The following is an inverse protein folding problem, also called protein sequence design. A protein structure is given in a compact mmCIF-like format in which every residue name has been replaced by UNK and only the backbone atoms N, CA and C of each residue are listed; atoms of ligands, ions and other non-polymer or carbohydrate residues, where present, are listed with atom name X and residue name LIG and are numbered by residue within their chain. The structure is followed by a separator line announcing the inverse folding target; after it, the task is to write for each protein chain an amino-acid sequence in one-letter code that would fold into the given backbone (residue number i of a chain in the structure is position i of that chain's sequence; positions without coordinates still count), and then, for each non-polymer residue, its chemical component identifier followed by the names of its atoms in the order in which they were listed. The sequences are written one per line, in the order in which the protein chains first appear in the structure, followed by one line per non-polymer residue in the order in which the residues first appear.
data_IF_184165259854
#
_entry.id   IF_184165259854
#
_cell.length_a   1.000
_cell.length_b   1.000
_cell.length_c   1.000
_cell.angle_alpha   90.00
_cell.angle_beta   90.00
_cell.angle_gamma   90.00
#
_symmetry.space_group_name_H-M   'P 1'
#
loop_
_entity.id
_entity.type
_entity.pdbx_description
1 polymer ?
#
# COMPACT_ATOMS: atom_id res chain seq x y z
N UNK A 1 30.42 24.83 -1.07
CA UNK A 1 29.57 24.18 -0.31
C UNK A 1 28.15 24.48 -0.14
N UNK A 2 27.35 23.89 -0.71
CA UNK A 2 25.96 24.01 -0.85
C UNK A 2 25.06 22.98 -0.04
N UNK A 3 24.62 22.76 0.82
CA UNK A 3 23.85 22.28 1.61
C UNK A 3 22.70 21.44 0.43
N UNK A 4 22.95 20.06 0.63
CA UNK A 4 22.05 18.84 0.19
C UNK A 4 20.91 19.53 1.28
N UNK A 5 19.77 20.29 0.67
CA UNK A 5 18.45 20.19 2.02
C UNK A 5 18.47 18.70 1.63
N UNK A 6 18.12 17.71 2.78
CA UNK A 6 17.40 16.73 3.01
C UNK A 6 15.53 16.93 2.38
N UNK A 7 15.17 16.22 1.42
CA UNK A 7 13.96 16.16 0.70
C UNK A 7 13.35 15.61 2.14
N UNK A 8 12.20 16.29 2.92
CA UNK A 8 11.77 15.64 4.20
C UNK A 8 10.43 14.99 3.13
N UNK A 9 9.78 13.61 3.31
CA UNK A 9 9.22 12.75 2.82
C UNK A 9 7.73 13.56 2.95
N UNK A 10 7.59 14.35 2.00
CA UNK A 10 6.25 14.54 2.19
C UNK A 10 5.14 14.03 1.31
N UNK A 11 3.91 13.55 1.87
CA UNK A 11 2.91 12.50 1.57
C UNK A 11 2.27 13.68 0.37
N UNK A 12 2.19 13.07 -0.60
CA UNK A 12 1.41 13.58 -1.86
C UNK A 12 0.27 14.32 -1.82
N UNK A 13 -0.13 15.00 -2.78
CA UNK A 13 -1.08 15.94 -2.51
C UNK A 13 -2.32 14.83 -2.75
N UNK A 14 -2.30 14.16 -4.08
CA UNK A 14 -3.38 13.25 -4.62
C UNK A 14 -3.39 11.74 -3.78
N UNK A 15 -2.39 11.96 -2.94
CA UNK A 15 -2.48 10.68 -1.61
C UNK A 15 -3.01 11.27 -0.43
N UNK A 16 -3.17 12.40 0.10
CA UNK A 16 -3.98 13.08 0.70
C UNK A 16 -5.36 13.23 0.53
N UNK A 17 -5.85 13.61 -1.00
CA UNK A 17 -7.27 13.25 -1.40
C UNK A 17 -7.74 12.07 -0.88
N UNK A 18 -6.86 11.06 -1.09
CA UNK A 18 -7.23 9.63 -1.25
C UNK A 18 -7.54 8.96 0.19
N UNK A 19 -7.00 9.77 1.04
CA UNK A 19 -7.04 9.18 2.77
C UNK A 19 -7.48 10.06 3.70
N UNK A 20 -7.93 11.27 2.75
CA UNK A 20 -9.03 12.15 3.75
C UNK A 20 -10.23 11.42 4.57
N UNK A 21 -10.54 11.80 5.58
CA UNK A 21 -11.59 11.27 6.58
C UNK A 21 -12.50 12.27 6.90
N UNK A 22 -13.79 12.12 6.41
CA UNK A 22 -14.65 13.66 6.73
C UNK A 22 -15.49 14.35 5.83
N UNK A 23 -14.79 13.97 4.51
CA UNK A 23 -15.80 14.53 3.29
C UNK A 23 -16.49 14.94 3.19
N UNK A 24 -17.63 15.68 3.16
CA UNK A 24 -18.85 15.68 2.51
C UNK A 24 -19.22 15.23 1.40
N UNK A 25 -20.41 15.02 0.76
CA UNK A 25 -20.61 14.32 -0.32
C UNK A 25 -19.90 15.45 -1.98
N UNK A 26 -20.43 16.85 -1.24
CA UNK A 26 -19.69 17.62 -2.02
C UNK A 26 -18.10 17.84 -2.56
N UNK A 27 -17.71 17.42 -1.12
CA UNK A 27 -16.41 17.41 -1.21
C UNK A 27 -15.89 16.16 -1.94
N UNK A 28 -16.09 15.31 -1.47
CA UNK A 28 -16.02 13.84 -2.47
C UNK A 28 -16.69 13.97 -3.57
N UNK A 29 -17.29 14.32 -3.96
CA UNK A 29 -17.21 14.76 -6.13
C UNK A 29 -16.59 15.35 -6.27
N UNK A 30 -15.83 16.50 -5.98
CA UNK A 30 -14.42 17.36 -6.31
C UNK A 30 -13.11 16.33 -6.29
N UNK A 31 -12.99 15.74 -5.76
CA UNK A 31 -11.63 14.49 -4.78
C UNK A 31 -12.27 13.21 -6.19
N UNK A 32 -13.40 12.78 -6.35
CA UNK A 32 -13.44 11.81 -7.37
C UNK A 32 -13.36 11.87 -8.37
N UNK A 33 -13.34 13.47 -8.86
CA UNK A 33 -13.50 14.27 -10.37
C UNK A 33 -12.15 14.20 -10.55
N UNK A 34 -11.07 14.91 -9.43
CA UNK A 34 -10.16 15.04 -9.84
C UNK A 34 -9.29 13.93 -9.88
N UNK A 35 -9.45 12.79 -9.26
CA UNK A 35 -8.78 11.55 -9.55
C UNK A 35 -9.29 11.02 -11.08
N UNK A 36 -10.50 10.90 -11.59
CA UNK A 36 -10.84 10.35 -12.81
C UNK A 36 -9.76 11.38 -13.49
N UNK A 37 -10.21 12.46 -13.20
CA UNK A 37 -9.83 13.69 -14.30
C UNK A 37 -8.54 14.29 -14.07
N UNK A 38 -7.20 13.28 -14.25
CA UNK A 38 -5.76 13.83 -13.49
C UNK A 38 -5.62 15.37 -14.06
N UNK A 39 -5.54 15.28 -15.58
CA UNK A 39 -5.15 16.65 -16.30
C UNK A 39 -6.24 18.28 -16.25
N UNK A 40 -6.66 17.62 -15.45
CA UNK A 40 -8.42 18.58 -15.50
C UNK A 40 -7.70 19.72 -14.45
N UNK A 41 -7.11 19.67 -13.17
CA UNK A 41 -6.49 20.53 -12.33
C UNK A 41 -5.30 21.14 -12.99
N UNK A 42 -4.94 20.76 -14.29
CA UNK A 42 -3.39 21.75 -15.06
C UNK A 42 -4.13 22.72 -15.43
N UNK A 43 -5.20 22.58 -15.78
CA UNK A 43 -6.09 23.93 -17.05
C UNK A 43 -6.55 24.75 -16.02
N UNK A 44 -7.80 23.84 -15.49
CA UNK A 44 -9.18 24.98 -15.41
C UNK A 44 -8.85 25.59 -13.75
N UNK A 45 -9.70 26.36 -13.77
CA UNK A 45 -10.14 27.47 -12.54
C UNK A 45 -11.35 26.93 -11.55
N UNK A 46 -10.64 27.54 -10.58
CA UNK A 46 -11.29 27.11 -9.53
C UNK A 46 -13.22 26.96 -9.97
N UNK A 47 -13.53 28.12 -10.98
CA UNK A 47 -14.98 27.89 -10.98
C UNK A 47 -15.48 26.66 -12.57
N UNK A 48 -14.37 26.25 -13.27
CA UNK A 48 -14.54 25.27 -14.16
C UNK A 48 -14.24 24.00 -13.02
N UNK A 49 -13.71 23.61 -12.35
CA UNK A 49 -13.68 22.55 -11.16
C UNK A 49 -14.84 22.57 -11.01
N UNK A 50 -15.50 23.41 -9.95
CA UNK A 50 -16.66 23.88 -9.76
C UNK A 50 -17.68 23.08 -10.45
N UNK A 51 -17.89 23.43 -12.04
CA UNK A 51 -18.95 23.44 -12.98
C UNK A 51 -19.00 21.81 -13.21
N UNK A 52 -17.82 21.26 -13.54
CA UNK A 52 -17.23 19.84 -13.96
C UNK A 52 -17.40 18.93 -12.78
N UNK A 53 -17.28 19.30 -11.45
CA UNK A 53 -17.59 18.23 -10.18
C UNK A 53 -18.87 18.72 -9.82
N UNK A 54 -19.76 19.43 -10.54
CA UNK A 54 -21.36 20.37 -9.81
C UNK A 54 -21.23 20.29 -8.54
N UNK A 55 -20.62 21.22 -8.10
CA UNK A 55 -19.89 21.91 -6.79
C UNK A 55 -20.03 23.58 -6.87
N UNK A 56 -19.76 24.05 -5.67
CA UNK A 56 -19.55 25.36 -5.93
C UNK A 56 -17.78 25.89 -5.23
N UNK A 57 -17.24 27.27 -5.84
CA UNK A 57 -15.77 27.32 -5.62
C UNK A 57 -15.90 27.25 -4.46
N UNK A 58 -17.02 27.56 -3.24
CA UNK A 58 -16.48 27.56 -1.56
C UNK A 58 -16.41 26.07 -1.23
N UNK A 59 -17.27 25.17 -1.84
CA UNK A 59 -16.75 23.91 -1.55
C UNK A 59 -14.71 23.73 -1.65
N UNK A 60 -15.02 23.79 -3.10
CA UNK A 60 -13.38 23.41 -3.06
C UNK A 60 -12.42 24.16 -2.41
N UNK A 61 -12.74 26.12 -1.97
CA UNK A 61 -11.85 25.86 -1.00
C UNK A 61 -12.02 25.86 0.08
N UNK A 62 -12.93 25.33 1.03
CA UNK A 62 -12.95 24.25 1.53
C UNK A 62 -12.14 22.90 2.02
N UNK A 63 -12.26 22.28 0.85
CA UNK A 63 -11.76 21.25 0.68
C UNK A 63 -10.02 21.33 0.31
N UNK A 64 -9.72 22.61 0.25
CA UNK A 64 -8.38 23.13 -0.43
C UNK A 64 -7.53 23.37 1.36
N UNK A 65 -8.19 23.49 2.20
CA UNK A 65 -8.34 24.17 3.85
C UNK A 65 -7.87 22.81 3.91
N UNK A 66 -8.89 21.55 3.76
CA UNK A 66 -8.71 20.38 4.60
C UNK A 66 -7.61 19.69 4.49
N UNK A 67 -7.49 20.29 2.77
CA UNK A 67 -5.22 19.38 2.34
C UNK A 67 -4.31 20.48 3.18
N UNK A 68 -4.72 21.26 3.46
CA UNK A 68 -3.25 21.69 4.31
C UNK A 68 -2.45 22.71 3.48
N UNK A 69 -3.35 23.32 1.96
CA UNK A 69 -3.41 24.29 1.80
C UNK A 69 -3.98 25.71 1.51
N UNK A 70 -3.30 26.89 1.56
CA UNK A 70 -3.71 27.95 1.66
C UNK A 70 -4.85 28.68 0.53
N UNK A 71 -5.54 27.34 -0.25
CA UNK A 71 -6.36 27.90 -1.04
C UNK A 71 -6.36 27.18 -2.53
N UNK A 72 -7.31 27.13 -3.98
CA UNK A 72 -7.24 26.67 -4.81
C UNK A 72 -5.80 26.88 -5.74
N UNK A 73 -5.59 27.96 -5.41
CA UNK A 73 -4.30 28.23 -6.67
C UNK A 73 -2.92 27.57 -5.61
N UNK A 74 -3.03 27.54 -4.39
CA UNK A 74 -1.48 27.21 -3.86
C UNK A 74 -1.71 25.07 -4.10
N UNK A 75 -2.94 24.64 -3.70
CA UNK A 75 -3.59 23.42 -3.96
C UNK A 75 -2.96 23.06 -5.18
N UNK A 76 -3.56 23.79 -6.63
CA UNK A 76 -3.22 23.32 -7.87
C UNK A 76 -1.87 23.42 -8.25
N UNK A 77 -1.24 24.70 -7.70
CA UNK A 77 0.24 24.77 -7.43
C UNK A 77 1.65 23.37 -7.61
N UNK A 78 0.83 23.29 -6.17
CA UNK A 78 1.58 21.69 -5.21
C UNK A 78 1.36 20.33 -6.25
N UNK A 79 -0.17 20.31 -6.83
CA UNK A 79 -0.51 18.98 -7.67
C UNK A 79 0.26 19.26 -9.02
N UNK A 80 0.57 20.65 -9.53
CA UNK A 80 1.24 20.53 -10.61
C UNK A 80 2.76 20.36 -10.43
N UNK A 81 3.13 20.70 -9.52
CA UNK A 81 4.86 20.20 -9.32
C UNK A 81 5.35 18.67 -8.99
N UNK A 82 3.83 17.95 -8.52
CA UNK A 82 3.62 16.63 -8.38
C UNK A 82 3.75 16.17 -9.42
N UNK A 83 2.40 16.36 -10.24
CA UNK A 83 2.12 15.78 -11.94
C UNK A 83 2.60 15.36 -12.62
N UNK A 84 4.02 15.43 -12.67
CA UNK A 84 5.17 14.64 -13.82
C UNK A 84 5.73 13.57 -13.08
N UNK A 85 5.98 13.17 -11.16
CA UNK A 85 5.95 11.93 -10.46
C UNK A 85 4.96 11.53 -10.50
N UNK A 86 3.58 11.87 -10.41
CA UNK A 86 2.72 11.08 -10.48
C UNK A 86 2.37 10.30 -11.75
N UNK A 87 2.48 11.35 -12.99
CA UNK A 87 2.14 10.61 -14.08
C UNK A 87 3.22 9.64 -14.70
N UNK A 88 4.66 9.74 -14.34
CA UNK A 88 5.56 8.96 -14.59
C UNK A 88 5.07 7.38 -13.26
N UNK A 89 4.82 7.77 -12.00
CA UNK A 89 4.11 6.56 -11.56
C UNK A 89 2.85 6.17 -12.20
N UNK A 90 1.93 6.44 -12.89
CA UNK A 90 1.01 6.15 -13.42
C UNK A 90 1.22 5.79 -14.64
N UNK A 91 2.05 5.94 -15.47
CA UNK A 91 2.47 5.45 -16.50
C UNK A 91 2.99 4.32 -16.57
N UNK A 92 4.27 4.33 -15.82
CA UNK A 92 5.24 3.42 -15.43
C UNK A 92 3.82 1.52 -15.14
N UNK A 93 2.66 2.30 -14.27
CA UNK A 93 2.25 1.18 -14.28
C UNK A 93 1.57 0.75 -15.87
N UNK A 94 1.51 1.79 -16.45
CA UNK A 94 0.29 1.18 -17.69
C UNK A 94 0.84 0.75 -18.35
N UNK A 95 2.27 -0.08 -18.68
CA UNK A 95 2.58 -0.30 -19.70
C UNK A 95 2.88 -1.84 -19.31
N UNK A 96 2.10 -2.24 -20.24
CA UNK A 96 2.33 -3.86 -20.52
C UNK A 96 3.54 -3.43 -21.00
N UNK A 97 4.51 -3.77 -20.95
CA UNK A 97 5.86 -3.74 -21.44
C UNK A 97 6.25 -5.09 -22.01
N UNK A 98 5.46 -5.93 -22.29
CA UNK A 98 5.52 -6.88 -24.15
C UNK A 98 4.44 -7.22 -24.22
N UNK A 99 4.01 -7.75 -24.98
CA UNK A 99 3.00 -8.55 -25.66
C UNK A 99 3.43 -9.66 -26.36
N UNK A 100 2.06 -10.59 -26.70
CA UNK A 100 2.26 -12.12 -26.82
C UNK A 100 3.44 -12.08 -28.21
N UNK A 101 3.66 -10.68 -29.04
CA UNK A 101 4.36 -11.13 -30.15
C UNK A 101 5.90 -10.44 -29.54
N UNK A 102 6.00 -10.00 -28.68
CA UNK A 102 7.60 -9.69 -28.10
C UNK A 102 8.42 -11.10 -28.19
N UNK A 103 9.68 -10.47 -28.66
CA UNK A 103 11.11 -10.99 -28.71
C UNK A 103 11.44 -11.31 -27.27
N UNK A 104 12.10 -12.47 -26.99
CA UNK A 104 13.04 -12.71 -25.79
C UNK A 104 13.59 -11.64 -25.22
N UNK A 105 14.62 -11.07 -26.09
CA UNK A 105 15.64 -9.89 -26.00
C UNK A 105 14.49 -8.92 -25.23
N UNK A 106 13.01 -8.60 -25.90
CA UNK A 106 12.41 -7.55 -25.19
C UNK A 106 12.10 -7.93 -24.18
N UNK A 107 11.74 -9.17 -23.40
CA UNK A 107 11.42 -9.36 -22.05
C UNK A 107 12.19 -9.47 -21.31
N UNK A 108 13.49 -9.95 -21.58
CA UNK A 108 14.76 -10.14 -21.06
C UNK A 108 15.21 -8.46 -20.36
N UNK A 109 15.10 -7.38 -21.10
CA UNK A 109 14.85 -6.19 -21.10
C UNK A 109 14.13 -5.47 -20.13
N UNK A 110 12.92 -5.92 -20.24
CA UNK A 110 11.83 -5.35 -19.92
C UNK A 110 11.34 -5.57 -18.29
N UNK A 111 11.70 -6.77 -18.17
CA UNK A 111 11.81 -7.59 -16.76
C UNK A 111 12.11 -7.05 -15.70
N UNK A 112 13.51 -6.53 -15.46
CA UNK A 112 13.91 -5.67 -14.50
C UNK A 112 13.23 -4.17 -14.36
N UNK A 113 12.64 -3.56 -15.40
CA UNK A 113 11.92 -2.05 -15.27
C UNK A 113 10.64 -2.45 -14.54
N UNK A 114 9.86 -3.84 -14.91
CA UNK A 114 8.95 -3.77 -13.90
C UNK A 114 8.95 -4.26 -12.73
N UNK A 115 10.36 -4.92 -11.76
CA UNK A 115 11.01 -4.50 -10.60
C UNK A 115 11.34 -3.12 -10.27
N UNK A 116 11.81 -2.64 -10.66
CA UNK A 116 12.18 -1.87 -10.37
C UNK A 116 10.97 -0.63 -9.98
N UNK A 117 9.93 -0.33 -10.87
CA UNK A 117 8.92 0.24 -10.70
C UNK A 117 7.66 -0.18 -9.47
N UNK A 118 7.36 -1.33 -9.05
CA UNK A 118 7.39 -2.37 -8.61
C UNK A 118 7.62 -1.86 -7.44
N UNK A 119 9.30 -1.93 -6.30
CA UNK A 119 9.73 -1.80 -5.81
C UNK A 119 9.81 -0.25 -5.59
N UNK A 120 9.83 1.00 -6.55
CA UNK A 120 9.97 2.37 -6.62
C UNK A 120 8.36 2.87 -5.74
N UNK A 121 7.07 2.36 -6.90
CA UNK A 121 5.86 2.68 -5.87
C UNK A 121 5.50 2.08 -4.47
N UNK A 122 6.16 1.03 -4.43
CA UNK A 122 5.66 0.13 -2.78
C UNK A 122 6.72 0.95 -1.80
N UNK A 123 7.42 1.07 -2.13
CA UNK A 123 8.35 2.25 -1.33
C UNK A 123 8.10 4.31 -1.41
N UNK A 124 7.17 4.65 -2.05
CA UNK A 124 6.58 5.68 -1.90
C UNK A 124 5.55 6.11 -1.48
N UNK A 125 4.62 4.46 -0.82
CA UNK A 125 3.47 4.42 -0.07
C UNK A 125 3.89 4.21 1.24
N UNK A 126 5.18 3.43 1.42
CA UNK A 126 5.39 2.65 3.01
C UNK A 126 4.76 4.29 3.98
N UNK A 127 4.29 4.33 4.74
CA UNK A 127 4.66 5.10 6.10
C UNK A 127 5.64 4.55 6.95
N UNK A 128 6.75 5.14 7.11
CA UNK A 128 7.75 5.41 7.82
C UNK A 128 7.35 4.76 9.73
N UNK A 129 6.64 5.58 9.58
CA UNK A 129 5.92 5.34 11.11
C UNK A 129 5.27 3.96 11.34
N UNK A 130 5.11 3.38 10.58
CA UNK A 130 3.83 2.42 10.38
C UNK A 130 4.92 0.74 10.23
N UNK A 131 6.32 1.31 9.61
CA UNK A 131 7.18 0.21 9.43
C UNK A 131 7.94 0.56 10.65
N UNK A 132 8.00 1.24 11.48
CA UNK A 132 8.61 1.31 12.70
C UNK A 132 8.62 0.98 14.01
N UNK A 133 6.52 0.92 13.74
CA UNK A 133 5.79 0.10 14.90
C UNK A 133 5.64 -1.04 14.64
N UNK A 134 5.88 -1.48 13.59
CA UNK A 134 5.38 -2.76 12.96
C UNK A 134 6.75 -3.74 13.60
N UNK A 135 7.69 -3.05 13.04
CA UNK A 135 9.07 -3.68 13.59
C UNK A 135 9.28 -3.45 14.97
N UNK A 136 9.24 -3.13 15.48
CA UNK A 136 9.23 -2.40 17.19
C UNK A 136 8.29 -3.64 18.04
N UNK A 137 7.12 -4.17 17.60
CA UNK A 137 6.42 -5.28 17.74
C UNK A 137 6.95 -6.74 17.42
N UNK A 138 6.99 -6.66 15.91
CA UNK A 138 7.93 -8.12 15.59
C UNK A 138 9.24 -8.44 16.27
N UNK A 139 10.02 -7.40 17.23
CA UNK A 139 11.53 -7.67 17.94
C UNK A 139 10.74 -7.82 19.69
N UNK A 140 9.35 -7.92 19.46
CA UNK A 140 8.94 -8.07 21.18
C UNK A 140 8.61 -9.53 20.93
N UNK A 141 7.98 -9.72 19.84
CA UNK A 141 7.39 -10.93 19.75
C UNK A 141 8.29 -12.33 19.69
N UNK A 142 7.80 -13.16 20.88
CA UNK A 142 8.24 -14.20 20.77
C UNK A 142 8.09 -15.50 19.69
N UNK A 143 7.16 -15.30 19.10
CA UNK A 143 6.89 -15.68 17.35
C UNK A 143 6.32 -15.06 16.24
N UNK A 144 6.62 -15.50 15.48
CA UNK A 144 6.24 -14.23 13.95
C UNK A 144 5.05 -15.68 13.11
N UNK A 145 4.12 -15.34 12.95
CA UNK A 145 2.90 -16.03 12.44
C UNK A 145 2.90 -15.63 10.76
N UNK A 146 2.95 -16.30 9.80
CA UNK A 146 2.39 -15.86 8.53
C UNK A 146 1.61 -15.95 7.86
N UNK A 147 0.35 -15.76 7.36
CA UNK A 147 -0.37 -15.77 6.56
C UNK A 147 -0.99 -15.68 5.14
N UNK A 148 -0.85 -16.92 4.44
CA UNK A 148 -1.23 -16.85 3.44
C UNK A 148 -1.76 -18.03 2.39
N UNK A 149 -1.96 -17.59 0.89
CA UNK A 149 -2.67 -18.94 0.05
C UNK A 149 -2.33 -18.55 -0.90
N UNK A 150 -1.57 -20.45 -1.67
CA UNK A 150 -0.92 -20.18 -2.83
C UNK A 150 0.65 -19.24 -2.95
N UNK A 151 0.53 -18.36 -3.87
CA UNK A 151 1.99 -18.17 -4.01
C UNK A 151 2.04 -16.95 -2.58
N UNK A 152 1.67 -16.94 -2.05
CA UNK A 152 1.58 -15.84 -0.70
C UNK A 152 1.90 -16.81 0.47
N UNK A 153 1.52 -18.08 -0.03
CA UNK A 153 1.84 -19.25 0.88
C UNK A 153 3.87 -19.30 1.13
N UNK A 154 4.00 -19.12 -0.35
CA UNK A 154 5.21 -19.59 -0.24
C UNK A 154 5.73 -18.22 -0.28
N UNK A 155 5.51 -17.24 -0.76
CA UNK A 155 6.47 -15.55 -0.10
C UNK A 155 6.58 -16.01 1.56
N UNK A 156 5.41 -16.16 2.41
CA UNK A 156 5.53 -16.67 3.93
C UNK A 156 6.56 -17.26 4.35
N UNK A 157 6.73 -18.56 3.31
CA UNK A 157 7.72 -19.77 4.27
C UNK A 157 9.03 -19.07 3.57
N UNK A 158 9.44 -18.24 2.53
CA UNK A 158 10.22 -17.55 2.22
C UNK A 158 10.97 -16.69 3.59
N UNK A 159 10.20 -16.14 3.67
CA UNK A 159 10.02 -15.23 5.31
C UNK A 159 10.88 -15.56 6.44
N UNK A 160 9.86 -16.69 6.90
CA UNK A 160 10.30 -18.02 7.73
C UNK A 160 11.70 -18.33 7.81
N UNK A 161 11.91 -18.59 6.32
CA UNK A 161 13.73 -19.17 6.73
C UNK A 161 14.64 -17.98 6.92
N UNK A 162 14.66 -16.83 6.48
CA UNK A 162 15.13 -15.30 6.70
C UNK A 162 15.41 -14.95 8.08
N UNK A 163 13.84 -15.67 8.66
CA UNK A 163 13.71 -14.82 10.40
C UNK A 163 14.19 -15.95 11.13
N UNK A 164 13.79 -17.22 11.01
CA UNK A 164 15.30 -17.90 11.16
C UNK A 164 16.86 -18.21 11.19
N UNK A 165 16.76 -17.61 10.41
CA UNK A 165 18.67 -17.70 9.83
C UNK A 165 18.81 -15.97 10.80
N UNK A 166 18.09 -15.28 11.25
CA UNK A 166 18.42 -14.44 12.47
C UNK A 166 17.80 -14.59 13.84
N UNK A 167 17.53 -16.31 14.35
CA UNK A 167 17.02 -16.40 15.56
C UNK A 167 15.76 -16.06 15.98
N UNK A 168 14.99 -15.73 15.45
CA UNK A 168 13.59 -15.36 15.34
C UNK A 168 12.38 -16.35 14.84
N UNK A 169 11.64 -17.19 15.44
CA UNK A 169 10.87 -18.23 15.97
C UNK A 169 9.90 -17.45 14.51
N UNK A 170 9.45 -18.11 13.23
CA UNK A 170 8.57 -17.98 12.52
C UNK A 170 7.62 -19.17 12.33
N UNK A 171 6.24 -18.90 11.60
CA UNK A 171 5.15 -20.20 11.26
C UNK A 171 4.73 -19.57 10.19
N UNK A 172 4.59 -20.17 9.06
CA UNK A 172 3.91 -20.13 7.38
C UNK A 172 2.83 -20.88 7.81
N UNK A 173 2.07 -20.15 7.53
CA UNK A 173 -0.13 -20.84 7.43
C UNK A 173 -1.07 -20.49 6.46
N UNK A 174 -1.40 -21.42 5.82
CA UNK A 174 -2.33 -21.13 4.52
C UNK A 174 -3.72 -20.95 4.78
N UNK A 175 -4.02 -21.37 6.23
CA UNK A 175 -5.55 -21.61 6.47
C UNK A 175 -4.98 -21.36 8.43
N UNK A 176 -6.18 -20.43 9.23
CA UNK A 176 -5.64 -20.52 10.59
C UNK A 176 -6.22 -21.40 11.23
N UNK A 177 -5.58 -22.21 11.96
CA UNK A 177 -6.03 -23.15 12.72
C UNK A 177 -7.01 -23.21 14.21
N UNK A 178 -7.52 -24.08 13.87
CA UNK A 178 -9.17 -23.57 15.31
C UNK A 178 -8.77 -23.01 16.71
N UNK A 179 -7.62 -23.59 17.03
CA UNK A 179 -7.64 -23.46 18.31
C UNK A 179 -5.87 -22.57 18.49
N UNK A 180 -5.68 -22.34 17.67
CA UNK A 180 -4.24 -21.42 17.36
C UNK A 180 -3.67 -20.12 17.98
N UNK A 181 -4.79 -19.12 17.70
CA UNK A 181 -5.25 -18.09 18.42
C UNK A 181 -5.08 -18.35 19.97
N UNK A 182 -6.36 -19.35 19.98
CA UNK A 182 -6.64 -19.66 21.59
C UNK A 182 -5.61 -19.69 22.61
N UNK A 183 -4.62 -20.76 22.02
CA UNK A 183 -3.53 -21.10 22.92
C UNK A 183 -2.55 -20.05 22.95
N UNK A 184 -2.43 -19.69 21.89
CA UNK A 184 -1.56 -18.04 22.12
C UNK A 184 -1.83 -16.97 23.29
N UNK A 185 -2.88 -17.04 23.04
CA UNK A 185 -3.88 -16.15 24.31
C UNK A 185 -3.65 -16.86 25.56
N UNK A 186 -3.60 -18.18 25.93
CA UNK A 186 -3.96 -19.04 27.00
C UNK A 186 -2.23 -19.00 27.45
N UNK A 187 -1.55 -18.97 26.47
CA UNK A 187 -0.53 -19.39 27.11
C UNK A 187 0.45 -17.83 27.21
N UNK A 188 -0.28 -16.93 27.49
CA UNK A 188 0.56 -15.59 27.20
C UNK A 188 1.64 -15.49 26.23
N UNK A 189 1.86 -16.54 25.03
CA UNK A 189 2.81 -16.18 24.01
C UNK A 189 2.78 -14.55 23.44
N UNK A 190 4.04 -14.10 23.56
CA UNK A 190 4.15 -12.87 22.87
C UNK A 190 4.08 -12.98 21.21
N UNK A 191 3.04 -12.58 20.42
CA UNK A 191 2.49 -13.30 18.74
C UNK A 191 2.56 -12.28 18.20
N UNK A 192 3.04 -11.90 16.99
CA UNK A 192 2.81 -11.24 16.17
C UNK A 192 2.76 -11.90 14.74
N UNK A 193 1.64 -10.97 13.85
CA UNK A 193 0.86 -11.72 12.42
C UNK A 193 0.92 -10.83 11.26
N UNK A 194 1.48 -11.76 10.36
CA UNK A 194 1.72 -10.78 9.22
C UNK A 194 0.59 -12.11 8.01
N UNK A 195 -0.76 -10.86 7.63
CA UNK A 195 -1.62 -11.64 6.35
C UNK A 195 -1.24 -10.88 5.12
N UNK A 196 -0.59 -12.19 4.15
CA UNK A 196 -0.71 -12.19 2.26
C UNK A 196 -1.95 -12.24 1.89
N UNK A 197 -2.60 -11.11 1.46
CA UNK A 197 -3.62 -11.44 0.68
C UNK A 197 -3.30 -10.68 -1.13
N UNK A 198 -3.12 -11.01 -2.24
CA UNK A 198 -3.05 -10.55 -3.31
C UNK A 198 -4.25 -8.77 -3.84
N UNK A 199 -5.21 -9.66 -3.03
CA UNK A 199 -7.01 -8.91 -3.62
C UNK A 199 -7.55 -8.56 -2.37
N UNK A 200 -6.71 -9.09 -1.10
CA UNK A 200 -7.74 -8.73 -0.07
C UNK A 200 -9.31 -9.31 0.11
N UNK A 201 -9.50 -10.49 -0.62
CA UNK A 201 -10.72 -11.18 -0.78
C UNK A 201 -10.85 -12.65 -0.29
N UNK A 202 -9.51 -13.07 -0.18
CA UNK A 202 -9.47 -14.78 0.28
C UNK A 202 -10.06 -14.92 1.59
N UNK A 203 -10.94 -15.46 1.46
CA UNK A 203 -11.91 -16.12 2.65
C UNK A 203 -11.11 -16.44 4.25
N UNK A 204 -9.91 -17.56 3.40
CA UNK A 204 -9.36 -17.78 4.70
C UNK A 204 -8.35 -16.85 5.17
N UNK A 205 -7.89 -15.60 4.68
CA UNK A 205 -7.38 -14.81 5.32
C UNK A 205 -8.23 -13.42 5.76
N UNK A 206 -9.41 -13.58 5.89
CA UNK A 206 -10.27 -12.07 6.55
C UNK A 206 -10.96 -13.56 7.65
N UNK A 207 -11.01 -14.98 7.49
CA UNK A 207 -11.10 -15.81 8.74
C UNK A 207 -10.17 -15.64 9.80
N UNK A 208 -9.04 -15.63 9.08
CA UNK A 208 -7.52 -15.67 10.03
C UNK A 208 -7.62 -14.17 10.54
N UNK A 209 -7.89 -12.96 9.71
CA UNK A 209 -7.83 -11.63 10.37
C UNK A 209 -9.09 -11.80 11.44
N UNK A 210 -10.15 -12.02 11.51
CA UNK A 210 -10.98 -11.69 12.51
C UNK A 210 -10.28 -12.69 13.58
N UNK A 211 -10.04 -13.95 13.70
CA UNK A 211 -9.70 -14.32 14.76
C UNK A 211 -8.70 -13.53 15.27
N UNK A 212 -7.40 -12.87 14.24
CA UNK A 212 -6.55 -12.62 15.54
C UNK A 212 -7.03 -11.76 16.05
N UNK A 213 -7.86 -10.85 15.84
CA UNK A 213 -8.83 -9.39 16.19
C UNK A 213 -9.71 -9.96 17.51
N UNK A 214 -10.08 -10.88 17.21
CA UNK A 214 -11.21 -11.54 18.50
C UNK A 214 -10.06 -11.79 19.15
N UNK A 215 -8.75 -12.47 19.21
CA UNK A 215 -8.04 -12.79 20.28
C UNK A 215 -6.75 -11.58 21.25
N UNK A 216 -6.73 -10.37 20.52
CA UNK A 216 -6.55 -8.99 20.68
C UNK A 216 -4.50 -9.78 19.98
N UNK A 217 -4.38 -10.23 18.97
CA UNK A 217 -3.23 -10.75 18.75
C UNK A 217 -2.87 -9.55 17.34
N UNK A 218 -1.75 -9.15 17.71
CA UNK A 218 -1.62 -7.74 17.10
C UNK A 218 -1.08 -8.25 15.36
N UNK A 219 -1.38 -7.78 14.47
CA UNK A 219 -1.46 -8.02 13.06
C UNK A 219 -1.27 -6.93 11.97
N UNK A 220 -0.33 -7.49 11.01
CA UNK A 220 -0.56 -6.69 10.15
C UNK A 220 -1.09 -7.22 8.68
N UNK A 221 -1.81 -6.40 7.53
CA UNK A 221 -2.07 -7.23 6.24
C UNK A 221 -1.08 -6.57 5.09
N UNK A 222 -0.90 -6.89 4.29
CA UNK A 222 0.16 -6.82 2.76
C UNK A 222 -1.02 -7.26 2.18
N UNK A 223 -1.37 -6.17 1.29
CA UNK A 223 -2.80 -6.15 0.43
C UNK A 223 -2.71 -5.21 -0.92
N UNK A 224 -3.65 -6.11 -2.06
CA UNK A 224 -3.52 -4.92 -3.38
C UNK A 224 -4.86 -4.19 -2.76
N UNK A 225 -4.89 -3.09 -3.55
CA UNK A 225 -5.78 -2.43 -3.35
C UNK A 225 -7.49 -2.64 -3.68
N UNK A 226 -7.79 -3.86 -3.95
CA UNK A 226 -8.74 -3.88 -4.63
C UNK A 226 -10.10 -4.25 -3.44
N UNK A 227 -9.77 -4.78 -2.28
CA UNK A 227 -10.97 -4.88 -1.11
C UNK A 227 -10.26 -4.28 0.37
N UNK A 228 -11.28 -3.53 0.87
CA UNK A 228 -10.75 -2.77 2.14
C UNK A 228 -10.89 -4.23 3.49
N UNK A 229 -11.64 -5.35 3.08
CA UNK A 229 -12.19 -6.15 4.34
C UNK A 229 -11.03 -6.22 5.00
N UNK A 230 -9.62 -6.92 4.78
CA UNK A 230 -8.19 -7.22 5.50
C UNK A 230 -7.75 -5.73 6.16
N UNK A 231 -7.93 -4.73 5.71
CA UNK A 231 -7.44 -3.37 6.32
C UNK A 231 -8.39 -2.69 7.57
N UNK A 232 -9.47 -3.67 7.69
CA UNK A 232 -10.12 -3.48 8.50
C UNK A 232 -10.74 -4.05 9.88
N UNK A 233 -9.60 -5.25 9.47
CA UNK A 233 -9.46 -6.20 10.33
C UNK A 233 -8.29 -6.81 11.25
N UNK A 234 -7.55 -5.66 10.65
CA UNK A 234 -5.81 -5.85 11.18
C UNK A 234 -5.63 -4.35 11.55
N UNK A 235 -4.64 -4.25 12.31
CA UNK A 235 -4.12 -3.27 13.40
C UNK A 235 -3.15 -2.28 12.25
N UNK A 236 -2.25 -2.98 11.73
CA UNK A 236 -1.29 -2.03 10.83
C UNK A 236 -1.64 -2.79 9.00
N UNK A 237 -1.81 -2.17 8.09
CA UNK A 237 -1.58 -2.62 6.60
C UNK A 237 -0.67 -1.48 5.67
N UNK A 238 -0.06 -2.18 4.82
CA UNK A 238 0.69 -1.55 3.86
C UNK A 238 -0.46 -2.15 2.46
N UNK A 239 -0.47 -1.62 1.29
CA UNK A 239 -1.29 -2.06 0.20
C UNK A 239 -0.17 -1.51 -0.99
N UNK A 240 -0.66 -2.48 -1.89
CA UNK A 240 0.08 -2.65 -3.06
C UNK A 240 -0.59 -2.38 -4.29
N UNK A 241 -0.57 -1.22 -5.20
CA UNK A 241 -1.27 -0.42 -6.06
C UNK A 241 -1.64 -2.05 -6.99
N UNK A 242 -2.53 -2.12 -7.58
CA UNK A 242 -2.52 -3.42 -8.70
C UNK A 242 -4.02 -2.11 -9.44
N UNK A 243 -3.13 -2.29 -10.56
CA UNK A 243 -3.85 -1.37 -11.92
C UNK A 243 -4.59 -2.29 -12.50
N UNK A 244 -6.09 -2.34 -12.91
CA UNK A 244 -6.90 -3.09 -14.50
C UNK A 244 -5.31 -3.16 -15.80
N UNK A 245 -4.43 -1.93 -15.83
CA UNK A 245 -3.68 -2.60 -17.13
C UNK A 245 -2.13 -3.44 -16.70
N UNK A 246 -2.32 -3.56 -15.35
CA UNK A 246 -1.27 -4.26 -14.64
C UNK A 246 -1.94 -5.88 -14.10
N UNK A 247 -2.83 -6.03 -14.89
CA UNK A 247 -3.31 -7.50 -14.08
C UNK A 247 -2.81 -8.37 -14.52
N UNK A 248 -2.38 -8.35 -15.58
CA UNK A 248 -1.45 -9.71 -16.30
C UNK A 248 -0.27 -10.03 -15.41
N UNK A 249 0.30 -9.11 -15.18
CA UNK A 249 1.81 -9.30 -14.08
C UNK A 249 1.46 -8.78 -12.74
N UNK A 250 0.17 -8.71 -12.21
CA UNK A 250 -0.42 -8.54 -10.87
C UNK A 250 0.09 -9.35 -9.61
N UNK A 251 0.26 -10.68 -10.25
CA UNK A 251 1.33 -11.82 -9.20
C UNK A 251 2.75 -10.96 -9.49
N UNK A 252 3.32 -11.00 -10.54
CA UNK A 252 4.75 -10.71 -9.82
C UNK A 252 4.72 -9.66 -9.40
N UNK A 253 3.93 -7.99 -10.13
CA UNK A 253 3.88 -7.05 -8.83
C UNK A 253 3.80 -7.05 -7.32
N UNK A 254 2.80 -7.47 -7.26
CA UNK A 254 2.48 -8.04 -5.56
C UNK A 254 3.47 -8.67 -5.25
N UNK A 255 4.11 -10.11 -5.31
CA UNK A 255 5.61 -10.26 -4.62
C UNK A 255 6.54 -10.26 -4.95
N UNK A 256 6.89 -9.02 -5.58
CA UNK A 256 7.73 -8.10 -5.55
C UNK A 256 8.18 -7.01 -4.82
N UNK A 257 6.74 -6.54 -4.40
CA UNK A 257 6.44 -5.30 -3.82
C UNK A 257 6.00 -5.92 -2.28
N UNK A 258 5.60 -7.15 -1.92
CA UNK A 258 5.66 -7.86 -0.76
C UNK A 258 6.86 -8.39 -0.20
N UNK A 259 7.65 -8.85 -1.05
CA UNK A 259 9.12 -9.50 -0.42
C UNK A 259 9.97 -7.99 -0.12
N UNK A 260 9.90 -7.03 -1.08
CA UNK A 260 10.45 -5.64 -0.62
C UNK A 260 10.30 -5.11 0.63
N UNK A 261 8.70 -4.92 0.69
CA UNK A 261 8.17 -4.56 2.24
C UNK A 261 8.80 -5.72 3.39
N UNK A 262 8.75 -7.10 3.17
CA UNK A 262 8.74 -8.21 4.02
C UNK A 262 10.59 -8.37 4.54
N UNK A 263 10.98 -7.82 3.56
CA UNK A 263 13.10 -7.97 3.81
C UNK A 263 13.00 -6.06 4.55
N UNK A 264 12.17 -4.96 4.34
CA UNK A 264 12.47 -4.09 4.79
C UNK A 264 12.44 -4.75 6.72
N UNK A 265 11.41 -5.41 6.74
CA UNK A 265 10.67 -5.57 8.36
C UNK A 265 11.85 -6.73 9.02
N UNK A 266 12.18 -7.76 7.89
CA UNK A 266 13.37 -8.50 9.04
C UNK A 266 14.62 -8.00 8.62
N UNK A 267 15.04 -6.70 8.07
CA UNK A 267 16.35 -5.99 8.06
C UNK A 267 16.22 -5.47 9.13
N UNK A 268 15.34 -4.59 9.47
CA UNK A 268 14.83 -3.92 10.94
C UNK A 268 15.10 -4.51 12.41
N UNK A 269 15.14 -6.03 12.37
CA UNK A 269 15.28 -6.25 13.49
C UNK A 269 16.97 -7.00 13.60
N UNK A 270 17.62 -6.95 12.51
CA UNK A 270 19.06 -6.85 12.82
C UNK A 270 19.80 -5.60 13.79
#
# INVERSE_FOLDING_TARGET
MKKNKIREDREMIIDKMNTLENLTNQEKAVVDYIIANPKALLEMSVNELANASYTSASTITRLCKKLGTKGYADMKFIYVSEYPEMMKLKDSLKVVPFSRNSGIDDIIHTMPLIYSRAIDHTRSMLDRNTVIRVSNLMKRAQVIDLYGDGINFEIARNICYKLDEIGISANAYNSIQWNHCKRLQQDKIPSFSILLSHTGKNPSMVDAAKRLKQYNIPSLSITGNVDKRLLNLTDYNFQIMITENTFEFSTVIFTMSSLYILDILVASLI
#
